data_IF_751308198471
#
_entry.id   IF_751308198471
#
_cell.length_a   1.000
_cell.length_b   1.000
_cell.length_c   1.000
_cell.angle_alpha   90.00
_cell.angle_beta   90.00
_cell.angle_gamma   90.00
#
_symmetry.space_group_name_H-M   'P 1'
#
loop_
_entity.id
_entity.type
_entity.pdbx_description
1 polymer ?
#
# COMPACT_ATOMS: atom_id res chain seq x y z
N UNK A 1 -38.86 15.71 -38.02
CA UNK A 1 -37.96 14.41 -38.35
C UNK A 1 -37.87 13.48 -37.09
N UNK A 2 -37.86 12.23 -37.35
CA UNK A 2 -37.32 11.36 -36.34
C UNK A 2 -36.21 11.21 -36.07
N UNK A 3 -35.14 11.04 -35.18
CA UNK A 3 -33.55 10.88 -34.68
C UNK A 3 -33.50 9.09 -35.14
N UNK A 4 -32.92 9.74 -36.32
CA UNK A 4 -32.09 8.35 -36.61
C UNK A 4 -30.84 7.30 -35.63
N UNK A 5 -31.57 6.87 -34.79
CA UNK A 5 -30.62 6.33 -34.00
C UNK A 5 -30.13 5.43 -34.24
N UNK A 6 -28.22 5.38 -34.56
CA UNK A 6 -27.74 4.29 -34.57
C UNK A 6 -27.85 2.68 -34.39
N UNK A 7 -27.98 2.30 -35.72
CA UNK A 7 -28.48 0.48 -34.71
C UNK A 7 -26.72 0.06 -33.82
N UNK A 8 -27.76 -0.40 -32.24
CA UNK A 8 -26.95 -1.07 -31.10
C UNK A 8 -25.68 -1.80 -32.17
N UNK A 9 -24.63 -1.83 -31.88
CA UNK A 9 -24.08 -3.35 -32.15
C UNK A 9 -24.74 -4.41 -32.04
N UNK A 10 -25.20 -5.27 -32.83
CA UNK A 10 -25.01 -6.62 -32.39
C UNK A 10 -24.30 -7.40 -32.01
N UNK A 11 -24.06 -7.52 -30.83
CA UNK A 11 -23.23 -8.11 -29.63
C UNK A 11 -23.68 -9.58 -29.84
N UNK A 12 -23.49 -10.49 -30.67
CA UNK A 12 -23.90 -11.74 -31.10
C UNK A 12 -24.30 -12.45 -29.88
N UNK A 13 -25.40 -12.99 -29.54
CA UNK A 13 -25.66 -13.56 -28.22
C UNK A 13 -24.25 -15.15 -28.28
N UNK A 14 -23.86 -15.35 -26.98
CA UNK A 14 -22.81 -16.40 -26.62
C UNK A 14 -23.45 -17.60 -27.32
N UNK A 15 -22.89 -18.45 -28.30
CA UNK A 15 -23.13 -19.56 -28.44
C UNK A 15 -23.51 -20.70 -27.59
N UNK A 16 -24.13 -21.45 -27.90
CA UNK A 16 -24.44 -22.61 -26.74
C UNK A 16 -23.40 -23.35 -26.11
N UNK A 17 -22.27 -23.64 -26.99
CA UNK A 17 -20.65 -23.67 -26.85
C UNK A 17 -20.10 -22.55 -25.76
N UNK A 18 -19.98 -21.34 -26.44
CA UNK A 18 -19.77 -20.71 -25.38
C UNK A 18 -20.10 -20.53 -24.22
N UNK A 19 -21.46 -20.20 -23.56
CA UNK A 19 -21.90 -19.84 -22.85
C UNK A 19 -21.54 -21.56 -21.57
N UNK A 20 -21.58 -22.38 -22.14
CA UNK A 20 -21.46 -23.88 -22.22
C UNK A 20 -19.77 -23.69 -20.77
N UNK A 21 -19.08 -23.52 -22.49
CA UNK A 21 -17.59 -23.35 -21.56
C UNK A 21 -17.25 -22.09 -20.75
N UNK A 22 -17.71 -20.94 -20.87
CA UNK A 22 -18.21 -19.73 -19.21
C UNK A 22 -18.54 -19.98 -17.85
N UNK A 23 -19.48 -21.46 -18.31
CA UNK A 23 -20.62 -21.73 -16.93
C UNK A 23 -20.39 -22.65 -16.22
N UNK A 24 -19.70 -23.86 -17.35
CA UNK A 24 -18.93 -25.82 -16.86
C UNK A 24 -17.83 -25.49 -15.98
N UNK A 25 -17.61 -26.62 -14.73
CA UNK A 25 -16.69 -27.05 -14.47
C UNK A 25 -15.81 -26.76 -14.71
N UNK A 26 -14.35 -26.21 -14.31
CA UNK A 26 -13.18 -26.19 -14.95
C UNK A 26 -12.45 -27.87 -14.69
N UNK A 27 -12.00 -28.30 -15.80
CA UNK A 27 -11.58 -29.42 -15.78
C UNK A 27 -10.26 -29.28 -14.91
N UNK A 28 -10.02 -30.55 -14.57
CA UNK A 28 -8.49 -30.90 -13.38
C UNK A 28 -7.83 -30.49 -14.17
N UNK A 29 -6.73 -29.82 -14.13
CA UNK A 29 -5.52 -29.55 -14.90
C UNK A 29 -4.58 -30.39 -13.76
N UNK A 30 -3.47 -31.04 -14.79
CA UNK A 30 -2.25 -31.87 -14.72
C UNK A 30 -1.00 -30.72 -13.79
N UNK A 31 -0.98 -31.00 -12.88
CA UNK A 31 0.13 -29.75 -11.65
C UNK A 31 1.01 -30.35 -13.10
N UNK A 32 2.17 -29.39 -13.04
CA UNK A 32 3.39 -29.54 -13.36
C UNK A 32 4.23 -29.52 -12.38
N UNK A 33 5.51 -30.99 -12.85
CA UNK A 33 6.45 -31.68 -11.83
C UNK A 33 7.03 -30.57 -11.28
N UNK A 34 7.33 -30.61 -9.76
CA UNK A 34 8.22 -29.81 -9.49
C UNK A 34 7.78 -28.80 -8.42
N UNK A 35 8.06 -28.09 -7.52
CA UNK A 35 7.58 -27.38 -7.00
C UNK A 35 7.89 -25.66 -7.37
N UNK A 36 6.67 -24.58 -7.18
CA UNK A 36 7.14 -23.78 -8.21
C UNK A 36 7.24 -22.12 -7.63
N UNK A 37 8.60 -21.42 -7.75
CA UNK A 37 8.58 -20.46 -7.16
C UNK A 37 7.31 -19.62 -6.43
N UNK A 38 5.98 -19.79 -7.01
CA UNK A 38 4.86 -18.98 -6.07
C UNK A 38 4.82 -19.68 -4.79
N UNK A 39 5.31 -21.18 -4.70
CA UNK A 39 5.14 -21.68 -2.97
C UNK A 39 5.82 -20.76 -2.11
N UNK A 40 7.26 -20.70 -2.47
CA UNK A 40 8.25 -20.11 -1.21
C UNK A 40 7.94 -18.68 -1.60
N UNK A 41 7.25 -17.77 -2.19
CA UNK A 41 6.65 -16.72 -2.06
C UNK A 41 5.61 -16.80 -1.35
N UNK A 42 4.64 -17.56 -0.96
CA UNK A 42 3.63 -17.79 -0.31
C UNK A 42 4.20 -17.88 1.56
N UNK A 43 5.59 -18.74 1.22
CA UNK A 43 6.17 -19.02 2.60
C UNK A 43 6.50 -17.45 2.96
N UNK A 44 6.91 -16.97 2.45
CA UNK A 44 7.53 -15.18 2.56
C UNK A 44 6.67 -14.49 2.90
N UNK A 45 5.18 -14.39 2.14
CA UNK A 45 4.21 -14.03 2.67
C UNK A 45 3.80 -13.95 3.91
N UNK A 46 3.68 -15.18 4.12
CA UNK A 46 3.00 -15.94 5.65
C UNK A 46 3.97 -15.21 6.63
N UNK A 47 5.04 -15.14 6.58
CA UNK A 47 6.05 -14.45 8.16
C UNK A 47 5.56 -13.23 8.19
N UNK A 48 4.61 -12.08 7.65
CA UNK A 48 4.08 -11.05 7.89
C UNK A 48 3.20 -11.16 8.38
N UNK A 49 2.57 -11.75 8.71
CA UNK A 49 1.04 -12.04 9.22
C UNK A 49 0.07 -10.96 8.60
N UNK A 50 -0.14 -11.28 7.00
CA UNK A 50 -0.46 -10.19 6.25
C UNK A 50 -1.98 -10.39 6.37
N UNK A 51 -3.17 -10.64 6.65
CA UNK A 51 -4.45 -11.16 7.26
C UNK A 51 -5.48 -11.05 6.06
N UNK A 52 -5.28 -10.65 5.02
CA UNK A 52 -6.07 -10.12 3.69
C UNK A 52 -5.15 -9.87 2.81
N UNK A 53 -6.27 -10.22 1.53
CA UNK A 53 -5.36 -9.48 -0.01
C UNK A 53 -6.34 -9.23 -0.78
N UNK A 54 -6.70 -7.85 -0.75
CA UNK A 54 -7.62 -7.21 -1.98
C UNK A 54 -7.17 -7.21 -3.58
N UNK A 55 -7.83 -7.85 -4.00
CA UNK A 55 -7.29 -7.95 -5.76
C UNK A 55 -8.41 -8.31 -6.51
N UNK A 56 -8.15 -7.76 -7.72
CA UNK A 56 -8.69 -8.20 -9.00
C UNK A 56 -7.98 -9.09 -9.84
N UNK A 57 -8.65 -10.22 -10.08
CA UNK A 57 -7.26 -11.25 -10.47
C UNK A 57 -7.10 -11.24 -12.21
N UNK A 58 -5.63 -11.26 -11.94
CA UNK A 58 -5.27 -11.25 -13.36
C UNK A 58 -3.71 -12.75 -13.81
N UNK A 59 -3.73 -12.57 -14.84
CA UNK A 59 -2.96 -13.57 -15.55
C UNK A 59 -1.21 -13.63 -15.28
N UNK A 60 -0.64 -12.02 -14.88
CA UNK A 60 0.58 -11.90 -14.91
C UNK A 60 1.26 -12.07 -13.17
N UNK A 61 0.20 -12.01 -12.27
CA UNK A 61 0.48 -13.16 -11.28
C UNK A 61 -0.15 -14.37 -10.97
N UNK A 62 -0.43 -14.85 -11.95
CA UNK A 62 -1.27 -16.15 -11.94
C UNK A 62 -0.77 -17.41 -10.97
N UNK A 63 0.00 -17.74 -11.15
CA UNK A 63 0.74 -19.15 -9.98
C UNK A 63 1.54 -17.86 -8.48
N UNK A 64 0.94 -16.89 -8.44
CA UNK A 64 0.84 -16.65 -6.82
C UNK A 64 -0.22 -16.69 -6.46
N UNK A 65 -1.35 -16.30 -7.24
CA UNK A 65 -3.18 -16.38 -6.68
C UNK A 65 -3.36 -17.77 -6.77
N UNK A 66 -2.94 -18.67 -7.49
CA UNK A 66 -2.96 -20.34 -7.65
C UNK A 66 -2.04 -20.87 -6.22
N UNK A 67 -0.74 -20.55 -5.93
CA UNK A 67 -0.30 -21.08 -4.92
C UNK A 67 -1.05 -20.24 -3.63
N UNK A 68 -1.31 -19.38 -3.80
CA UNK A 68 -2.46 -18.67 -2.12
C UNK A 68 -3.73 -19.31 -2.02
N UNK A 69 -4.01 -19.69 -2.77
CA UNK A 69 -5.77 -20.64 -2.63
C UNK A 69 -5.19 -21.84 -2.20
N UNK A 70 -4.31 -22.65 -3.59
CA UNK A 70 -4.48 -24.01 -3.00
C UNK A 70 -3.15 -24.88 -2.41
N UNK A 71 -1.67 -23.84 -2.28
CA UNK A 71 -0.85 -24.49 -1.05
C UNK A 71 -0.99 -23.81 0.09
N UNK A 72 -1.32 -22.17 -0.29
CA UNK A 72 -2.09 -21.17 0.72
C UNK A 72 -2.78 -21.81 1.61
N UNK A 73 -3.77 -22.59 1.10
CA UNK A 73 -5.12 -22.88 2.27
C UNK A 73 -6.21 -21.51 1.89
N UNK A 74 -5.89 -20.18 1.62
CA UNK A 74 -6.47 -19.08 0.75
C UNK A 74 -6.86 -18.61 2.44
N UNK A 75 -5.49 -18.23 3.22
CA UNK A 75 -5.59 -17.97 4.59
C UNK A 75 -3.74 -17.10 4.74
N UNK A 76 -4.25 -16.14 5.61
CA UNK A 76 -2.68 -15.39 6.21
C UNK A 76 -1.92 -15.37 4.98
N UNK A 77 -2.50 -14.57 3.81
CA UNK A 77 -3.36 -13.75 3.43
C UNK A 77 -4.89 -14.61 3.10
N UNK A 78 -6.27 -14.45 3.26
CA UNK A 78 -7.13 -15.01 2.51
C UNK A 78 -7.27 -13.25 1.35
N UNK A 79 -7.24 -13.61 0.27
CA UNK A 79 -7.80 -13.68 -1.22
C UNK A 79 -9.03 -12.97 -0.92
N UNK A 80 -8.99 -11.48 -1.39
CA UNK A 80 -10.83 -10.65 -1.33
C UNK A 80 -10.85 -10.57 -3.21
N UNK A 81 -11.38 -11.16 -3.71
CA UNK A 81 -11.42 -10.51 -5.34
C UNK A 81 -12.41 -9.22 -4.95
N UNK A 82 -11.68 -8.32 -5.85
CA UNK A 82 -12.32 -6.97 -5.96
C UNK A 82 -12.51 -7.03 -7.63
N UNK A 83 -13.52 -5.89 -7.78
CA UNK A 83 -13.82 -5.54 -9.44
C UNK A 83 -13.01 -4.88 -10.40
N UNK A 84 -12.03 -3.89 -9.20
CA UNK A 84 -11.51 -3.15 -10.06
C UNK A 84 -10.21 -3.12 -8.70
N UNK A 85 -8.60 -2.56 -9.40
CA UNK A 85 -7.41 -2.40 -8.23
C UNK A 85 -7.69 -1.07 -7.88
N UNK A 86 -7.89 -0.06 -8.11
CA UNK A 86 -8.95 1.25 -7.50
C UNK A 86 -8.98 0.96 -5.83
N UNK A 87 -10.50 -0.08 -6.69
CA UNK A 87 -11.02 -0.48 -4.82
C UNK A 87 -10.34 -1.57 -3.99
N UNK A 88 -9.40 -2.55 -4.50
CA UNK A 88 -8.46 -3.01 -3.99
C UNK A 88 -7.76 -1.74 -2.81
N UNK A 89 -7.13 -1.36 -3.71
CA UNK A 89 -5.60 -0.65 -2.81
C UNK A 89 -7.04 0.53 -1.85
N UNK A 90 -7.47 0.80 -2.22
CA UNK A 90 -8.46 1.23 -1.18
C UNK A 90 -9.03 0.30 0.13
N UNK A 91 -9.60 -0.80 0.18
CA UNK A 91 -9.64 -0.93 0.66
C UNK A 91 -8.29 -1.23 1.83
N UNK A 92 -7.30 -1.69 1.12
CA UNK A 92 -6.06 -1.67 1.89
C UNK A 92 -5.85 -0.53 2.72
N UNK A 93 -6.44 0.60 2.04
CA UNK A 93 -6.15 1.80 2.87
C UNK A 93 -6.90 2.06 4.10
N UNK A 94 -8.09 1.77 3.87
CA UNK A 94 -9.50 2.07 4.86
C UNK A 94 -8.62 0.97 6.34
N UNK A 95 -8.30 -0.53 6.07
CA UNK A 95 -7.87 -1.38 6.71
C UNK A 95 -7.05 -0.70 7.79
N UNK A 96 -5.69 -0.44 6.71
CA UNK A 96 -4.60 -0.15 7.71
C UNK A 96 -4.98 1.08 8.37
N UNK A 97 -5.89 2.31 8.36
CA UNK A 97 -6.65 3.13 9.10
C UNK A 97 -7.14 2.69 10.39
N UNK A 98 -7.46 1.56 10.25
CA UNK A 98 -8.91 0.99 11.55
C UNK A 98 -7.26 0.06 12.10
N UNK A 99 -6.95 -0.77 11.78
CA UNK A 99 -6.36 -2.05 12.29
C UNK A 99 -4.77 -1.76 12.64
N UNK A 100 -3.80 -0.47 11.92
CA UNK A 100 -2.95 -0.23 12.32
C UNK A 100 -2.09 -1.49 11.44
N UNK A 101 -2.40 -2.31 10.59
CA UNK A 101 -1.90 -3.22 9.91
C UNK A 101 -1.67 -3.36 8.19
N UNK A 102 -0.93 -3.35 7.43
CA UNK A 102 -0.86 -3.62 6.04
C UNK A 102 -1.27 -4.39 5.54
N UNK A 103 -1.96 -4.06 4.01
CA UNK A 103 -2.99 -5.11 3.73
C UNK A 103 -1.65 -5.50 2.16
N UNK A 104 -1.59 -6.50 1.72
CA UNK A 104 -0.96 -6.75 0.13
C UNK A 104 -1.91 -6.53 -0.58
N UNK A 105 -1.86 -6.05 -2.03
CA UNK A 105 -2.63 -5.76 -3.43
C UNK A 105 -1.65 -6.13 -4.35
N UNK A 106 -2.29 -6.75 -5.28
CA UNK A 106 -1.56 -7.53 -6.74
C UNK A 106 -1.87 -6.87 -8.10
N UNK A 107 -1.46 -6.47 -9.03
CA UNK A 107 -2.08 -5.52 -9.27
C UNK A 107 -1.64 -6.32 -11.42
N UNK A 108 -2.18 -5.88 -12.21
CA UNK A 108 -2.31 -6.37 -13.52
C UNK A 108 -1.36 -5.94 -14.23
N UNK A 109 0.11 -6.25 -14.62
CA UNK A 109 0.90 -5.79 -15.19
C UNK A 109 0.51 -3.85 -15.26
N UNK A 110 1.05 -3.51 -16.47
CA UNK A 110 1.07 -2.07 -16.22
C UNK A 110 -0.38 -1.25 -16.15
N UNK A 111 -1.73 -2.30 -16.96
CA UNK A 111 -2.87 -2.01 -17.15
C UNK A 111 -3.87 -1.87 -15.55
N UNK A 112 -3.26 -2.71 -14.97
CA UNK A 112 -4.35 -3.23 -13.72
C UNK A 112 -3.40 -2.17 -12.71
N UNK A 113 -2.10 -1.61 -12.56
CA UNK A 113 -1.18 -0.92 -12.34
C UNK A 113 -1.78 0.56 -12.35
N UNK A 114 -2.03 1.24 -13.51
CA UNK A 114 -2.52 2.32 -14.00
C UNK A 114 -3.98 2.33 -13.63
N UNK A 115 -4.77 1.76 -13.38
CA UNK A 115 -5.81 1.91 -12.72
C UNK A 115 -5.50 1.75 -11.25
N UNK A 116 -4.52 1.22 -10.13
CA UNK A 116 -4.62 1.24 -9.07
C UNK A 116 -3.54 2.57 -8.84
N UNK A 117 -2.82 3.34 -9.55
CA UNK A 117 -1.92 4.49 -9.57
C UNK A 117 -3.03 5.94 -8.51
N UNK A 118 -3.52 5.69 -9.00
CA UNK A 118 -5.04 6.95 -8.37
C UNK A 118 -5.04 6.63 -6.59
N UNK A 119 -5.66 5.55 -6.25
CA UNK A 119 -5.76 5.41 -4.82
C UNK A 119 -4.03 4.75 -4.50
N UNK A 120 -3.45 4.07 -5.28
CA UNK A 120 -1.70 4.31 -4.24
C UNK A 120 -0.99 5.80 -3.68
N UNK A 121 -1.61 6.77 -4.76
CA UNK A 121 -1.36 8.10 -4.44
C UNK A 121 -1.88 8.98 -3.79
N UNK A 122 -3.43 8.30 -3.25
CA UNK A 122 -4.29 8.58 -2.08
C UNK A 122 -3.62 7.99 -0.48
N UNK A 123 -3.18 6.99 -0.81
CA UNK A 123 -2.65 6.06 0.21
C UNK A 123 -1.25 7.46 0.59
N UNK A 124 -0.43 7.43 -0.31
CA UNK A 124 0.97 8.45 -0.05
C UNK A 124 0.93 10.14 0.23
N UNK A 125 -0.29 10.22 -0.13
CA UNK A 125 -0.79 11.53 -0.10
C UNK A 125 -0.91 11.48 1.66
N UNK A 126 -1.95 10.44 2.31
CA UNK A 126 -2.43 10.16 3.99
C UNK A 126 -1.50 9.76 4.59
N UNK A 127 -0.44 8.69 4.10
CA UNK A 127 1.10 8.17 5.00
C UNK A 127 0.40 6.88 5.37
N UNK A 128 -0.12 6.21 4.50
CA UNK A 128 -0.23 4.75 4.98
C UNK A 128 -0.02 3.60 4.22
N UNK A 129 0.50 2.71 4.53
CA UNK A 129 1.25 1.68 3.95
C UNK A 129 0.78 0.52 3.39
N UNK A 130 0.48 1.07 1.66
CA UNK A 130 0.07 -0.36 0.86
C UNK A 130 1.11 -1.11 0.46
N UNK A 131 0.67 -2.31 0.11
CA UNK A 131 2.08 -3.48 0.05
C UNK A 131 1.19 -3.43 -1.65
N UNK A 132 2.33 -3.19 -2.47
CA UNK A 132 1.48 -3.65 -3.93
C UNK A 132 2.73 -3.82 -4.88
N UNK A 133 2.10 -5.38 -5.07
CA UNK A 133 3.02 -6.44 -6.06
C UNK A 133 2.21 -5.94 -7.76
N UNK A 134 3.17 -5.71 -8.63
CA UNK A 134 2.74 -5.63 -10.08
C UNK A 134 2.97 -7.00 -10.57
N UNK A 135 2.48 -7.64 -11.58
CA UNK A 135 2.95 -9.15 -12.31
C UNK A 135 3.53 -8.47 -13.53
N UNK A 136 4.20 -9.14 -13.89
CA UNK A 136 5.45 -8.38 -15.08
C UNK A 136 5.67 -9.42 -15.90
N UNK A 137 5.80 -9.78 -17.24
CA UNK A 137 6.27 -10.95 -18.09
C UNK A 137 7.73 -10.12 -18.52
N UNK A 138 8.96 -10.25 -17.86
CA UNK A 138 10.33 -9.42 -18.04
C UNK A 138 10.64 -9.49 -19.47
N UNK A 139 10.97 -11.34 -19.10
CA UNK A 139 12.04 -12.13 -20.42
C UNK A 139 11.07 -12.40 -21.60
N UNK A 140 10.91 -11.29 -23.08
CA UNK A 140 10.41 -11.18 -23.79
C UNK A 140 10.62 -12.70 -24.79
N UNK A 141 11.37 -13.47 -24.44
CA UNK A 141 11.91 -14.76 -25.36
C UNK A 141 10.89 -15.67 -24.88
N UNK A 142 10.25 -15.61 -23.14
CA UNK A 142 9.58 -16.77 -22.80
C UNK A 142 8.26 -15.96 -22.64
N UNK A 143 7.77 -14.80 -23.05
CA UNK A 143 6.53 -14.08 -22.56
C UNK A 143 5.38 -14.67 -23.37
N UNK A 144 4.52 -15.40 -23.31
CA UNK A 144 3.18 -15.79 -23.72
C UNK A 144 2.74 -14.76 -25.08
N UNK A 145 2.24 -14.94 -26.51
CA UNK A 145 1.06 -13.83 -26.99
C UNK A 145 0.22 -13.41 -26.09
N UNK A 146 -0.70 -12.28 -26.81
CA UNK A 146 -1.39 -11.71 -26.35
C UNK A 146 -1.28 -11.34 -24.91
N UNK A 147 -2.36 -11.50 -24.43
CA UNK A 147 -2.77 -10.41 -22.91
C UNK A 147 -1.50 -10.52 -22.21
N UNK A 148 -0.31 -11.15 -22.08
CA UNK A 148 1.06 -11.00 -21.26
C UNK A 148 1.96 -10.27 -22.22
N UNK A 149 1.95 -10.00 -23.37
CA UNK A 149 2.45 -9.49 -24.43
C UNK A 149 2.22 -7.78 -23.89
N UNK A 150 0.96 -7.58 -24.22
CA UNK A 150 0.47 -6.57 -24.40
C UNK A 150 0.71 -5.45 -22.91
N UNK A 151 0.67 -6.20 -22.13
CA UNK A 151 0.61 -5.58 -20.45
C UNK A 151 1.98 -5.46 -19.91
N UNK A 152 2.78 -6.15 -20.33
CA UNK A 152 4.47 -6.40 -19.97
C UNK A 152 5.13 -4.87 -20.15
N UNK A 153 5.84 -3.91 -18.99
CA UNK A 153 7.02 -3.28 -19.50
C UNK A 153 8.03 -3.70 -19.24
N UNK A 154 9.34 -2.94 -19.62
CA UNK A 154 10.41 -2.99 -19.09
C UNK A 154 10.49 -2.44 -17.41
N UNK A 155 9.69 -1.49 -17.12
CA UNK A 155 9.45 -1.12 -15.93
C UNK A 155 8.40 -0.55 -15.61
N UNK A 156 7.40 -1.25 -15.14
CA UNK A 156 6.33 -1.30 -14.63
C UNK A 156 6.19 -0.06 -13.17
N UNK A 157 6.98 -0.42 -12.50
CA UNK A 157 7.45 0.70 -11.36
C UNK A 157 7.76 2.39 -11.47
N UNK A 158 8.01 2.28 -12.56
CA UNK A 158 7.96 4.20 -13.03
C UNK A 158 6.44 4.52 -13.14
N UNK A 159 5.80 3.51 -13.46
CA UNK A 159 4.20 4.59 -13.06
C UNK A 159 3.86 4.85 -11.87
N UNK A 160 4.15 4.43 -11.15
CA UNK A 160 4.28 5.00 -9.04
C UNK A 160 5.16 5.30 -8.41
N UNK A 161 6.80 5.43 -8.94
CA UNK A 161 7.79 5.47 -8.26
C UNK A 161 7.54 6.81 -7.54
N UNK A 162 7.15 8.25 -7.89
CA UNK A 162 7.45 9.27 -7.48
C UNK A 162 6.67 9.32 -6.66
N UNK A 163 5.49 8.59 -6.19
CA UNK A 163 4.76 8.49 -4.96
C UNK A 163 4.46 7.17 -4.19
N UNK A 164 5.70 6.53 -4.31
CA UNK A 164 6.24 5.27 -3.56
C UNK A 164 7.37 5.45 -2.52
N UNK A 165 7.46 4.84 -1.42
CA UNK A 165 8.68 5.16 -0.46
C UNK A 165 9.89 4.59 -1.49
N UNK A 166 9.94 3.07 -2.01
CA UNK A 166 10.36 2.39 -2.56
C UNK A 166 9.94 1.46 -3.18
N UNK A 167 10.51 0.83 -4.36
CA UNK A 167 10.96 -0.03 -5.15
C UNK A 167 11.10 -0.95 -5.73
N UNK A 168 10.85 -2.27 -6.16
CA UNK A 168 12.30 -3.12 -6.69
C UNK A 168 11.29 -4.22 -7.36
N UNK A 169 12.42 -4.97 -8.04
CA UNK A 169 12.20 -5.71 -9.38
C UNK A 169 12.88 -7.29 -8.79
N UNK A 170 12.58 -7.87 -8.03
CA UNK A 170 13.44 -9.64 -7.38
C UNK A 170 13.73 -10.25 -8.99
N UNK A 171 14.73 -10.36 -9.36
CA UNK A 171 14.97 -11.68 -10.12
C UNK A 171 15.02 -13.09 -10.14
N UNK A 172 15.11 -13.32 -8.43
CA UNK A 172 15.33 -14.54 -8.11
C UNK A 172 14.33 -15.08 -6.79
N UNK A 173 14.54 -15.98 -6.75
CA UNK A 173 13.30 -16.31 -5.56
C UNK A 173 14.03 -16.09 -3.67
N UNK A 174 15.19 -16.31 -4.00
CA UNK A 174 16.08 -15.36 -2.63
C UNK A 174 15.82 -14.00 -2.48
N UNK A 175 16.05 -13.15 -3.96
CA UNK A 175 15.80 -12.17 -3.93
C UNK A 175 14.81 -11.14 -3.73
N UNK A 176 13.53 -12.26 -4.02
CA UNK A 176 12.04 -11.97 -4.13
C UNK A 176 11.96 -11.94 -1.87
N UNK A 177 12.34 -12.90 -1.29
CA UNK A 177 12.48 -12.99 -0.05
C UNK A 177 12.96 -12.27 0.74
N UNK A 178 14.12 -11.22 0.60
CA UNK A 178 14.73 -10.16 0.85
C UNK A 178 13.63 -8.60 0.38
N UNK A 179 13.61 -8.80 -1.09
CA UNK A 179 13.27 -7.82 -1.32
C UNK A 179 11.08 -7.63 -0.19
N UNK A 180 10.58 -8.70 -0.19
CA UNK A 180 9.60 -8.55 0.62
C UNK A 180 9.48 -8.37 1.77
N UNK A 181 10.53 -8.97 2.18
CA UNK A 181 10.50 -8.59 4.04
C UNK A 181 11.02 -7.09 4.52
N UNK A 182 11.98 -6.92 2.65
CA UNK A 182 12.60 -5.29 3.29
C UNK A 182 11.22 -4.11 2.36
N UNK A 183 9.95 -4.88 1.60
CA UNK A 183 8.96 -4.15 1.64
C UNK A 183 8.15 -3.17 2.62
N UNK A 184 8.19 -4.57 3.40
CA UNK A 184 7.43 -4.60 4.73
C UNK A 184 7.59 -3.38 5.52
N UNK A 185 9.25 -3.63 5.33
CA UNK A 185 9.77 -2.80 7.10
C UNK A 185 9.83 -1.07 6.61
N UNK A 186 9.96 -1.16 5.09
CA UNK A 186 10.07 0.01 4.62
C UNK A 186 8.54 0.77 5.01
N UNK A 187 7.50 0.34 4.24
CA UNK A 187 6.48 0.90 4.17
C UNK A 187 5.74 1.10 5.70
N UNK A 188 6.04 -0.11 6.74
CA UNK A 188 6.02 0.02 8.32
C UNK A 188 6.85 0.84 9.07
N UNK A 189 7.69 1.87 8.48
CA UNK A 189 8.93 2.87 8.85
C UNK A 189 8.49 3.70 8.60
N UNK A 190 8.03 4.99 9.93
CA UNK A 190 7.26 6.32 9.39
C UNK A 190 8.31 7.23 9.17
N UNK A 191 7.86 8.01 8.36
CA UNK A 191 6.39 7.84 7.66
C UNK A 191 6.03 6.97 7.08
N UNK A 192 4.63 6.32 7.25
CA UNK A 192 4.13 5.27 6.34
C UNK A 192 3.90 5.64 5.03
N UNK A 193 3.83 4.93 4.19
CA UNK A 193 3.86 5.08 3.09
C UNK A 193 3.74 3.97 1.70
N UNK A 194 2.98 3.80 0.84
CA UNK A 194 2.67 3.25 -0.42
C UNK A 194 4.31 2.13 -1.13
N UNK A 195 4.29 0.97 -1.13
CA UNK A 195 5.69 0.33 -2.16
C UNK A 195 5.12 -0.17 -3.07
N UNK A 196 6.32 -0.53 -3.65
CA UNK A 196 5.99 -1.36 -5.06
C UNK A 196 6.78 -2.33 -5.36
N UNK A 197 6.74 -3.27 -5.85
CA UNK A 197 7.20 -4.62 -6.70
C UNK A 197 6.56 -5.30 -7.84
N UNK A 198 8.06 -5.07 -8.65
CA UNK A 198 7.34 -5.49 -9.50
C UNK A 198 7.82 -7.79 -9.89
N UNK A 199 7.08 -8.59 -9.98
CA UNK A 199 7.12 -9.85 -9.91
C UNK A 199 7.09 -10.35 -11.30
N UNK A 200 8.23 -11.10 -11.52
CA UNK A 200 8.35 -11.45 -13.17
C UNK A 200 7.17 -13.04 -13.17
N UNK A 201 6.46 -13.06 -14.01
CA UNK A 201 5.59 -14.34 -13.96
C UNK A 201 6.19 -15.71 -14.65
N UNK A 202 7.28 -15.66 -14.88
CA UNK A 202 8.41 -16.47 -14.91
C UNK A 202 8.46 -16.69 -13.89
N UNK A 203 9.61 -16.45 -12.78
CA UNK A 203 9.73 -16.30 -11.45
C UNK A 203 9.04 -17.17 -10.71
N UNK A 204 7.76 -16.64 -10.83
CA UNK A 204 6.47 -17.07 -10.30
C UNK A 204 6.32 -18.90 -11.03
N UNK A 205 6.68 -18.66 -11.87
CA UNK A 205 5.84 -20.01 -12.42
C UNK A 205 7.16 -21.40 -12.71
N UNK A 206 8.14 -20.71 -12.41
CA UNK A 206 9.42 -22.08 -12.68
C UNK A 206 9.52 -22.66 -11.70
N UNK A 207 9.78 -24.19 -11.95
CA UNK A 207 10.03 -24.91 -10.86
C UNK A 207 11.62 -24.16 -9.73
N UNK A 208 11.65 -24.05 -8.67
CA UNK A 208 12.20 -23.84 -8.03
C UNK A 208 13.65 -25.12 -8.36
N UNK A 209 14.80 -24.21 -8.44
CA UNK A 209 15.72 -25.16 -9.05
C UNK A 209 16.72 -25.50 -7.97
N UNK A 210 17.29 -26.50 -7.59
CA UNK A 210 18.21 -26.72 -6.43
C UNK A 210 19.65 -26.61 -7.23
N UNK A 211 20.33 -24.97 -6.95
CA UNK A 211 21.39 -24.97 -7.49
C UNK A 211 22.44 -25.30 -6.08
N UNK A 212 22.29 -26.41 -5.09
CA UNK A 212 22.91 -26.18 -4.18
C UNK A 212 23.14 -24.89 -3.04
N UNK A 213 22.22 -23.72 -2.99
CA UNK A 213 22.04 -23.07 -2.27
C UNK A 213 20.39 -23.33 -1.13
N UNK A 214 20.59 -23.25 -0.36
CA UNK A 214 19.20 -22.80 0.42
C UNK A 214 18.47 -21.93 0.40
N UNK A 215 17.34 -21.37 -0.04
CA UNK A 215 16.75 -20.33 0.02
C UNK A 215 16.67 -20.55 1.68
N UNK A 216 16.46 -19.15 1.88
CA UNK A 216 16.05 -18.70 3.32
C UNK A 216 15.25 -17.33 4.08
N UNK A 217 14.63 -17.23 4.31
CA UNK A 217 13.42 -16.16 4.56
C UNK A 217 14.22 -14.99 5.57
N UNK A 218 14.43 -13.96 5.37
CA UNK A 218 14.87 -13.04 6.66
C UNK A 218 13.55 -12.53 7.17
N UNK A 219 14.49 -12.55 8.50
CA UNK A 219 13.24 -12.56 10.21
C UNK A 219 13.31 -10.75 9.61
N UNK A 220 11.77 -10.58 9.69
CA UNK A 220 11.21 -9.00 9.82
C UNK A 220 11.75 -8.32 11.43
N UNK A 221 12.72 -7.52 11.46
CA UNK A 221 13.16 -6.46 12.88
C UNK A 221 12.46 -5.37 13.04
N UNK A 222 11.04 -4.50 13.09
CA UNK A 222 10.83 -3.19 13.35
C UNK A 222 11.45 -2.42 13.51
N UNK A 223 11.66 -1.23 13.02
CA UNK A 223 12.34 -0.07 12.93
C UNK A 223 11.99 0.64 14.55
N UNK A 224 12.63 1.24 15.25
CA UNK A 224 12.60 1.75 16.25
C UNK A 224 12.25 3.62 15.81
N UNK A 225 11.48 3.72 16.14
CA UNK A 225 11.42 5.69 15.72
C UNK A 225 12.44 6.20 16.21
N UNK A 226 12.59 7.39 15.36
CA UNK A 226 13.88 8.16 15.96
C UNK A 226 13.38 9.35 16.92
N UNK A 227 13.89 9.44 17.70
CA UNK A 227 14.45 10.48 19.26
C UNK A 227 14.48 12.27 18.73
N UNK A 228 13.60 12.99 19.49
CA UNK A 228 13.79 14.13 18.90
C UNK A 228 15.56 14.83 19.60
N UNK A 229 16.23 15.48 19.41
CA UNK A 229 17.23 15.93 20.08
C UNK A 229 16.79 16.88 21.16
N UNK A 230 17.47 16.21 22.30
CA UNK A 230 17.47 16.71 23.91
C UNK A 230 17.82 18.52 23.83
N UNK A 231 18.56 18.79 22.91
CA UNK A 231 18.82 20.30 22.82
C UNK A 231 17.57 21.36 22.50
N UNK A 232 17.45 20.67 21.08
CA UNK A 232 15.99 21.42 20.30
C UNK A 232 14.94 20.98 21.04
N UNK A 233 14.47 19.74 21.70
CA UNK A 233 13.24 19.54 22.64
C UNK A 233 12.93 20.70 23.98
N UNK A 234 14.50 20.79 24.41
CA UNK A 234 14.64 22.15 25.30
C UNK A 234 14.45 23.29 25.02
N UNK A 235 15.05 23.56 23.86
CA UNK A 235 14.73 24.79 23.52
C UNK A 235 13.30 25.02 22.88
N UNK A 236 12.81 24.34 22.53
CA UNK A 236 11.10 24.66 21.93
C UNK A 236 10.35 24.64 23.22
N UNK A 237 10.78 24.02 24.41
CA UNK A 237 9.94 24.05 25.97
C UNK A 237 10.13 25.52 26.03
N UNK A 238 11.42 25.85 26.02
CA UNK A 238 11.35 26.98 26.55
C UNK A 238 11.31 28.40 26.14
N UNK A 239 10.66 27.91 24.54
CA UNK A 239 10.25 29.06 23.71
C UNK A 239 9.03 29.04 24.39
N UNK A 240 8.04 28.02 23.80
CA UNK A 240 6.57 28.23 24.57
C UNK A 240 6.48 28.31 25.55
N UNK A 241 7.17 28.34 26.98
CA UNK A 241 6.72 28.44 28.42
C UNK A 241 7.18 30.00 28.83
N UNK A 242 8.00 30.56 27.43
CA UNK A 242 8.46 32.12 28.04
C UNK A 242 7.16 32.89 26.86
N UNK A 243 6.32 32.26 26.01
CA UNK A 243 5.29 32.90 25.30
C UNK A 243 4.39 33.05 25.73
N UNK A 244 3.89 34.69 25.63
CA UNK A 244 2.77 35.63 25.90
C UNK A 244 1.52 34.98 25.04
N UNK A 245 1.37 34.71 23.79
CA UNK A 245 0.59 34.27 22.99
C UNK A 245 0.75 32.81 22.39
N UNK A 246 1.50 31.72 22.66
CA UNK A 246 1.77 30.59 21.77
C UNK A 246 0.63 29.89 21.04
N UNK A 247 0.83 29.51 20.14
CA UNK A 247 -0.24 28.51 19.02
C UNK A 247 0.22 27.08 19.21
N UNK A 248 -0.51 26.08 19.13
CA UNK A 248 -0.20 24.89 18.60
C UNK A 248 -0.59 24.78 17.08
N UNK A 249 0.34 24.39 16.27
CA UNK A 249 -0.78 23.82 14.90
C UNK A 249 -0.35 22.27 14.28
N UNK A 250 -1.71 21.60 14.27
CA UNK A 250 -1.36 19.89 13.89
C UNK A 250 -1.82 19.59 12.73
N UNK A 251 -1.12 18.84 12.31
CA UNK A 251 -2.10 18.00 11.09
C UNK A 251 -1.94 16.14 11.09
N UNK A 252 -1.03 15.65 11.39
CA UNK A 252 -0.64 14.13 11.38
C UNK A 252 0.23 13.91 12.74
N UNK A 253 -0.53 14.66 13.60
CA UNK A 253 0.81 14.35 15.07
C UNK A 253 0.46 13.34 15.83
N UNK A 254 -1.31 13.09 15.86
CA UNK A 254 -1.82 11.96 16.93
C UNK A 254 -1.87 10.60 15.88
N UNK A 255 -0.63 9.65 16.57
CA UNK A 255 -0.42 8.59 15.35
C UNK A 255 -1.68 7.39 16.53
N UNK A 256 -1.90 7.83 17.94
CA UNK A 256 -2.07 6.82 18.57
C UNK A 256 -3.44 7.76 19.42
N UNK A 257 -4.42 6.99 20.40
CA UNK A 257 -5.09 7.36 20.83
C UNK A 257 -4.35 7.94 22.11
N UNK A 258 -3.31 7.57 22.62
CA UNK A 258 -2.25 8.24 23.74
C UNK A 258 -1.75 9.64 23.04
N UNK A 259 -1.34 9.50 21.78
CA UNK A 259 -0.76 10.77 21.30
C UNK A 259 -1.85 11.74 21.71
N UNK A 260 -3.10 12.09 20.98
CA UNK A 260 -3.92 12.20 21.22
C UNK A 260 -4.30 13.17 23.09
N UNK A 261 -4.08 12.49 23.94
CA UNK A 261 -3.99 12.87 25.15
C UNK A 261 -2.79 13.71 25.38
N UNK A 262 -1.65 13.01 25.13
CA UNK A 262 -0.25 13.97 25.10
C UNK A 262 -0.82 15.69 25.05
N UNK A 263 -1.09 15.64 23.71
CA UNK A 263 -1.45 16.56 23.10
C UNK A 263 -1.73 17.63 23.83
N UNK A 264 -3.70 17.08 24.15
CA UNK A 264 -4.74 17.73 25.01
C UNK A 264 -3.62 18.45 26.35
N UNK A 265 -2.96 17.19 27.11
CA UNK A 265 -2.16 17.81 28.50
C UNK A 265 -0.91 18.88 27.71
N UNK A 266 -0.23 18.55 26.82
CA UNK A 266 0.42 20.11 26.32
C UNK A 266 -0.78 21.10 26.11
N UNK A 267 -1.66 21.26 25.99
CA UNK A 267 -2.08 22.30 25.19
C UNK A 267 -2.80 22.85 26.71
N UNK A 268 -2.93 21.71 27.30
CA UNK A 268 -3.48 22.28 28.93
C UNK A 268 -2.44 23.03 29.69
N UNK A 269 -1.48 22.54 29.87
CA UNK A 269 0.11 22.65 30.72
C UNK A 269 0.32 24.80 30.06
N UNK A 270 0.40 24.88 28.71
CA UNK A 270 0.28 25.80 27.64
C UNK A 270 -0.90 26.90 27.99
N UNK A 271 -1.64 26.76 28.34
CA UNK A 271 -3.35 27.30 28.13
C UNK A 271 -3.13 27.79 26.37
N UNK A 272 -2.96 27.05 25.58
CA UNK A 272 -2.15 27.19 24.25
C UNK A 272 -3.72 27.17 23.20
N UNK A 273 -3.97 27.73 22.51
CA UNK A 273 -4.81 27.66 21.29
C UNK A 273 -4.38 26.38 20.69
N UNK A 274 -5.00 25.17 19.87
CA UNK A 274 -4.56 24.41 18.67
C UNK A 274 -5.91 24.46 17.54
N UNK A 275 -4.54 24.69 16.63
CA UNK A 275 -5.48 24.67 15.10
C UNK A 275 -5.07 23.19 14.56
N UNK A 276 -5.78 22.77 14.37
CA UNK A 276 -6.37 21.26 13.78
C UNK A 276 -6.22 20.78 12.55
N UNK A 277 -5.68 21.35 11.27
CA UNK A 277 -5.68 21.17 9.96
C UNK A 277 -6.06 19.76 9.80
N UNK A 278 -6.63 18.63 10.26
CA UNK A 278 -7.62 17.79 10.26
C UNK A 278 -7.12 16.53 9.24
N UNK A 279 -5.63 16.70 9.03
CA UNK A 279 -5.19 15.21 8.16
C UNK A 279 -5.84 14.25 8.97
N UNK A 280 -5.45 14.57 10.25
CA UNK A 280 -6.03 13.07 11.26
C UNK A 280 -6.85 13.79 11.98
N UNK A 281 -7.66 12.99 13.09
CA UNK A 281 -7.94 13.61 14.70
C UNK A 281 -7.29 13.71 15.38
N UNK A 282 -6.42 14.46 15.60
CA UNK A 282 -5.67 15.26 16.66
C UNK A 282 -6.02 15.78 18.03
N UNK A 283 -6.77 16.45 17.65
CA UNK A 283 -7.35 17.38 18.86
C UNK A 283 -8.93 17.09 18.60
N UNK A 284 -9.54 16.84 20.10
CA UNK A 284 -11.22 16.92 20.17
C UNK A 284 -11.70 18.63 19.81
N UNK A 285 -12.44 18.53 18.70
CA UNK A 285 -13.36 20.01 18.33
C UNK A 285 -13.89 20.39 18.91
N UNK A 286 -14.04 19.89 20.41
CA UNK A 286 -15.26 20.34 21.33
C UNK A 286 -14.45 20.91 22.72
N UNK A 287 -13.01 20.56 22.67
CA UNK A 287 -11.90 21.41 24.23
C UNK A 287 -11.95 22.84 23.78
N UNK A 288 -11.84 23.71 24.63
CA UNK A 288 -11.77 24.88 24.69
C UNK A 288 -10.86 25.47 24.32
N UNK A 289 -9.70 25.25 23.82
CA UNK A 289 -8.39 25.43 23.34
C UNK A 289 -8.77 24.85 21.57
N UNK A 290 -10.03 24.51 21.49
CA UNK A 290 -9.82 24.10 19.95
C UNK A 290 -9.73 25.22 19.14
N UNK A 291 -9.04 25.81 18.41
CA UNK A 291 -9.62 27.61 17.85
C UNK A 291 -9.32 27.28 15.93
N UNK A 292 -10.19 28.23 15.60
CA UNK A 292 -9.66 28.62 14.39
C UNK A 292 -8.44 29.32 13.89
N UNK A 293 -8.40 29.06 12.55
CA UNK A 293 -6.84 29.62 12.18
C UNK A 293 -6.68 31.31 12.23
N UNK A 294 -7.59 32.00 12.29
CA UNK A 294 -7.12 33.21 12.84
C UNK A 294 -6.41 33.75 14.11
N UNK A 295 -6.40 32.94 15.30
CA UNK A 295 -5.55 33.18 15.63
C UNK A 295 -3.75 32.95 15.83
N UNK A 296 -3.50 32.55 14.44
CA UNK A 296 -2.16 32.19 14.13
C UNK A 296 -1.32 33.88 13.90
N UNK A 297 -1.99 34.27 13.19
CA UNK A 297 -1.97 35.80 13.17
C UNK A 297 -1.51 36.85 14.29
N UNK A 298 -1.95 36.46 15.29
CA UNK A 298 -1.33 37.20 16.89
C UNK A 298 -0.53 36.51 17.59
N UNK A 299 -0.04 35.02 17.09
CA UNK A 299 1.04 34.09 17.92
C UNK A 299 2.81 34.99 17.93
N UNK A 300 3.27 34.92 18.95
CA UNK A 300 4.57 35.24 19.61
C UNK A 300 5.35 34.24 19.20
N UNK A 301 4.74 32.66 19.65
CA UNK A 301 5.25 31.60 19.02
C UNK A 301 4.44 30.45 18.37
N UNK A 302 4.61 30.10 17.46
CA UNK A 302 4.41 29.45 16.67
C UNK A 302 4.85 27.36 17.19
N UNK A 303 4.37 26.36 17.25
CA UNK A 303 4.85 25.12 17.13
C UNK A 303 4.08 24.46 16.00
N UNK A 304 4.34 23.53 14.96
CA UNK A 304 4.01 22.95 13.88
C UNK A 304 4.01 21.85 14.24
N UNK A 305 3.15 20.35 14.55
CA UNK A 305 3.39 19.55 14.72
C UNK A 305 2.93 18.61 13.42
N UNK A 306 4.11 18.08 12.61
CA UNK A 306 3.93 17.12 11.54
C UNK A 306 3.03 17.61 10.44
N UNK A 307 3.45 18.92 9.91
CA UNK A 307 2.51 19.69 8.78
C UNK A 307 3.19 19.55 7.97
N UNK A 308 2.19 19.34 7.03
CA UNK A 308 3.42 18.83 5.33
C UNK A 308 3.32 20.30 4.79
N UNK A 309 2.75 20.98 5.00
CA UNK A 309 3.30 22.75 4.33
C UNK A 309 3.42 24.00 5.84
N UNK A 310 4.15 23.83 6.36
CA UNK A 310 4.76 24.39 7.06
C UNK A 310 3.78 26.05 6.77
N UNK A 311 4.89 26.54 5.91
CA UNK A 311 5.05 27.80 5.61
C UNK A 311 3.29 28.40 4.92
N UNK A 312 2.55 27.53 4.21
CA UNK A 312 1.42 27.89 4.03
C UNK A 312 0.08 27.79 4.57
N UNK A 313 0.46 27.21 5.91
CA UNK A 313 -0.59 27.25 6.95
C UNK A 313 0.04 28.14 8.27
N UNK A 314 1.21 28.96 8.49
CA UNK A 314 1.39 29.83 9.27
C UNK A 314 1.59 31.46 8.81
#
# INVERSE_FOLDING_TARGET
MPLNQAPRPSALPPTAKMAAAETGTPQEIKHQPGKPGSDFMVDVIKTLDIKYLPCNAASSFRALHESLIDYGGNKSPEFLTCMHEESAVGMAHGYFKITGKPLLTLCHGTVGLQHAAMAIYNAWCDRVPVLVVGGNDLDAAHRPPGVPTFHSAQDINALVRDFTKWDDTPVSAQHFAQSFVRMYKIAMTPPYGPVMMSLDAGLQQEPLRDHGEKLYIPRYVPSSPPQGDSGAVKEAARLLANAENPVIVVDRVARTPNGIKLLVELAEALQAPVVDQGGRLNFPKTHYLSRPPSVIGQADVIIGMELSDFWGVV
#
